data_IF_271686434298
#
_entry.id   IF_271686434298
#
_cell.length_a   1.000
_cell.length_b   1.000
_cell.length_c   1.000
_cell.angle_alpha   90.00
_cell.angle_beta   90.00
_cell.angle_gamma   90.00
#
_symmetry.space_group_name_H-M   'P 1'
#
loop_
_entity.id
_entity.type
_entity.pdbx_description
1 polymer ?
#
# COMPACT_ATOMS: atom_id res chain seq x y z
N UNK A 1 21.42 44.02 -2.10
CA UNK A 1 22.56 43.32 -2.78
C UNK A 1 22.74 42.84 -1.38
N UNK A 2 24.07 41.52 -1.98
CA UNK A 2 25.05 40.71 -1.25
C UNK A 2 24.09 39.68 -0.64
N UNK A 3 25.42 38.30 -0.37
CA UNK A 3 26.10 37.39 -1.57
C UNK A 3 25.42 36.54 -1.73
N UNK A 4 25.76 35.47 -3.02
CA UNK A 4 25.60 33.89 -3.50
C UNK A 4 26.71 33.39 -2.88
N UNK A 5 26.87 31.86 -2.02
CA UNK A 5 28.11 31.40 -2.05
C UNK A 5 27.45 29.83 -2.49
N UNK A 6 27.52 29.09 -3.73
CA UNK A 6 27.76 27.80 -4.12
C UNK A 6 29.43 27.15 -3.51
N UNK A 7 29.78 26.23 -2.92
CA UNK A 7 31.02 25.56 -3.05
C UNK A 7 30.73 24.03 -3.11
N UNK A 8 30.64 23.62 -4.47
CA UNK A 8 31.90 22.91 -4.96
C UNK A 8 31.54 21.47 -5.31
N UNK A 9 31.58 21.42 -5.99
CA UNK A 9 31.38 19.68 -6.48
C UNK A 9 32.98 19.47 -7.19
N UNK A 10 34.03 18.59 -7.00
CA UNK A 10 34.82 18.22 -7.23
C UNK A 10 35.49 16.64 -6.67
N UNK A 11 35.00 15.41 -7.85
CA UNK A 11 35.38 14.45 -7.80
C UNK A 11 36.72 14.35 -8.64
N UNK A 12 37.59 13.47 -8.05
CA UNK A 12 38.71 13.21 -8.83
C UNK A 12 38.94 11.85 -8.65
N UNK A 13 38.69 11.49 -9.78
CA UNK A 13 39.03 10.18 -10.52
C UNK A 13 40.36 10.01 -10.93
N UNK A 14 41.43 8.89 -10.16
CA UNK A 14 42.63 8.62 -10.08
C UNK A 14 42.54 7.40 -11.24
N UNK A 15 42.99 7.47 -12.36
CA UNK A 15 43.15 6.55 -13.38
C UNK A 15 44.92 6.24 -13.30
N UNK A 16 44.94 4.98 -12.79
CA UNK A 16 46.36 4.57 -13.19
C UNK A 16 46.04 3.28 -14.03
N UNK A 17 46.77 2.37 -15.17
CA UNK A 17 46.55 1.62 -16.38
C UNK A 17 47.52 0.54 -16.21
N UNK A 18 47.03 -0.41 -17.09
CA UNK A 18 48.30 -1.40 -17.62
C UNK A 18 48.02 -3.05 -16.72
N UNK A 19 47.97 -3.73 -17.67
CA UNK A 19 48.44 -4.78 -17.85
C UNK A 19 47.55 -5.84 -18.72
N UNK A 20 47.96 -5.84 -20.15
CA UNK A 20 46.88 -7.39 -20.55
C UNK A 20 47.91 -8.74 -20.34
N UNK A 21 46.66 -9.33 -20.52
CA UNK A 21 47.54 -10.95 -21.22
C UNK A 21 46.15 -11.40 -21.49
N UNK A 22 46.15 -12.13 -22.90
CA UNK A 22 45.29 -13.49 -23.23
C UNK A 22 45.35 -14.42 -23.16
N UNK A 23 44.76 -15.39 -22.22
CA UNK A 23 44.43 -17.04 -23.36
C UNK A 23 42.65 -16.76 -23.12
N UNK A 24 42.18 -17.28 -24.56
CA UNK A 24 40.80 -18.27 -24.53
C UNK A 24 40.78 -19.56 -24.27
N UNK A 25 40.05 -20.54 -23.97
CA UNK A 25 39.58 -21.31 -24.61
C UNK A 25 37.58 -21.20 -25.16
N UNK A 26 37.29 -21.28 -26.11
CA UNK A 26 36.40 -21.33 -27.14
C UNK A 26 35.72 -22.52 -26.14
N UNK A 27 34.53 -22.47 -24.87
CA UNK A 27 33.72 -23.65 -24.64
C UNK A 27 32.03 -23.24 -25.37
N UNK A 28 31.89 -23.62 -26.38
CA UNK A 28 30.55 -23.93 -27.36
C UNK A 28 30.07 -25.05 -27.47
N UNK A 29 29.07 -25.34 -25.76
CA UNK A 29 28.02 -26.08 -25.60
C UNK A 29 27.28 -26.04 -24.11
N UNK A 30 26.01 -25.96 -23.97
CA UNK A 30 24.51 -25.98 -24.54
C UNK A 30 24.11 -25.33 -24.24
N UNK A 31 23.03 -24.74 -25.26
CA UNK A 31 21.92 -24.35 -25.12
C UNK A 31 20.82 -25.24 -24.07
N UNK A 32 20.75 -25.18 -22.93
CA UNK A 32 19.24 -25.13 -22.79
C UNK A 32 18.51 -23.70 -21.51
N UNK A 33 18.44 -22.34 -22.19
CA UNK A 33 17.84 -21.29 -20.77
C UNK A 33 16.39 -21.91 -21.05
N UNK A 34 15.89 -22.97 -19.86
CA UNK A 34 14.39 -23.00 -19.11
C UNK A 34 14.73 -21.95 -18.25
N UNK A 35 15.08 -20.70 -18.60
CA UNK A 35 14.80 -19.04 -17.74
C UNK A 35 13.31 -19.23 -18.89
N UNK A 36 11.95 -19.82 -17.58
CA UNK A 36 11.08 -18.99 -17.41
C UNK A 36 11.28 -17.55 -16.81
N UNK A 37 10.97 -16.68 -17.64
CA UNK A 37 11.31 -14.86 -17.05
C UNK A 37 10.51 -15.15 -15.83
N UNK A 38 11.23 -15.20 -14.53
CA UNK A 38 11.15 -14.81 -13.30
C UNK A 38 10.43 -13.23 -13.37
N UNK A 39 10.94 -12.33 -14.53
CA UNK A 39 11.02 -11.12 -14.93
C UNK A 39 9.20 -11.06 -15.50
N UNK A 40 8.83 -12.47 -16.10
CA UNK A 40 7.20 -11.93 -16.23
C UNK A 40 6.70 -12.63 -15.54
N UNK A 41 6.83 -13.70 -14.49
CA UNK A 41 6.61 -13.80 -13.57
C UNK A 41 5.49 -13.04 -12.41
N UNK A 42 6.75 -11.84 -12.37
CA UNK A 42 6.32 -10.49 -11.93
C UNK A 42 5.13 -9.26 -12.41
N UNK A 43 5.63 -10.01 -14.31
CA UNK A 43 4.29 -9.42 -14.82
C UNK A 43 2.80 -9.89 -14.18
N UNK A 44 2.78 -11.17 -14.58
CA UNK A 44 1.79 -11.57 -14.52
C UNK A 44 1.48 -12.40 -12.72
N UNK A 45 1.72 -11.46 -11.70
CA UNK A 45 1.31 -12.04 -10.60
C UNK A 45 2.08 -11.20 -9.22
N UNK A 46 1.57 -10.07 -9.04
CA UNK A 46 1.86 -8.61 -8.32
C UNK A 46 1.21 -7.73 -8.10
N UNK A 47 0.02 -7.67 -7.71
CA UNK A 47 -1.09 -7.22 -6.86
C UNK A 47 -0.97 -5.89 -7.72
N UNK A 48 -1.95 -5.40 -8.46
CA UNK A 48 -2.11 -4.47 -9.07
C UNK A 48 -2.17 -3.13 -8.48
N UNK A 49 -1.21 -2.18 -8.42
CA UNK A 49 -1.13 -1.04 -7.84
C UNK A 49 -2.14 -0.22 -8.50
N UNK A 50 -3.31 0.24 -8.01
CA UNK A 50 -4.01 1.34 -8.55
C UNK A 50 -3.40 2.36 -8.92
N UNK A 51 -3.44 3.02 -10.36
CA UNK A 51 -3.45 4.46 -10.32
C UNK A 51 -3.81 5.09 -9.76
N UNK A 52 -3.76 6.48 -9.33
CA UNK A 52 -4.48 7.24 -8.89
C UNK A 52 -6.09 7.75 -9.55
N UNK A 53 -6.22 7.38 -10.96
CA UNK A 53 -7.25 8.05 -11.72
C UNK A 53 -8.19 6.46 -11.02
N UNK A 54 -7.62 5.28 -11.03
CA UNK A 54 -8.06 4.17 -10.37
C UNK A 54 -8.71 4.28 -9.32
N UNK A 55 -7.93 4.60 -8.06
CA UNK A 55 -8.21 4.69 -6.96
C UNK A 55 -9.42 5.40 -6.82
N UNK A 56 -9.57 6.92 -7.54
CA UNK A 56 -10.25 8.06 -7.43
C UNK A 56 -11.68 7.17 -7.92
N UNK A 57 -11.63 6.63 -8.89
CA UNK A 57 -13.11 5.73 -9.60
C UNK A 57 -13.34 4.84 -8.53
N UNK A 58 -12.73 3.99 -8.32
CA UNK A 58 -12.97 3.08 -6.73
C UNK A 58 -13.45 3.64 -5.85
N UNK A 59 -13.45 4.97 -5.04
CA UNK A 59 -13.50 5.89 -4.45
C UNK A 59 -15.41 6.29 -4.16
N UNK A 60 -15.14 6.75 -5.39
CA UNK A 60 -16.68 7.15 -6.12
C UNK A 60 -17.50 5.68 -6.43
N UNK A 61 -17.32 5.14 -6.71
CA UNK A 61 -18.32 3.89 -7.09
C UNK A 61 -18.35 3.07 -5.50
N UNK A 62 -17.32 3.30 -4.60
CA UNK A 62 -17.89 2.84 -2.73
C UNK A 62 -18.87 4.04 -2.94
N UNK A 63 -19.02 5.28 -2.25
CA UNK A 63 -20.14 6.49 -1.92
C UNK A 63 -20.69 6.22 -2.93
N UNK A 64 -21.21 6.63 -4.13
CA UNK A 64 -22.19 5.71 -4.95
C UNK A 64 -22.97 4.46 -4.45
N UNK A 65 -22.36 3.61 -4.40
CA UNK A 65 -22.72 2.31 -3.48
C UNK A 65 -23.47 2.50 -2.11
N UNK A 66 -22.52 3.11 -1.21
CA UNK A 66 -23.12 3.39 0.21
C UNK A 66 -24.44 4.13 -0.12
N UNK A 67 -24.71 5.37 -1.09
CA UNK A 67 -25.31 5.90 -1.06
C UNK A 67 -26.54 5.44 -1.44
N UNK A 68 -26.40 4.31 -2.24
CA UNK A 68 -27.96 3.39 -2.58
C UNK A 68 -27.92 2.71 -1.92
N UNK A 69 -27.27 2.23 -1.08
CA UNK A 69 -27.42 1.02 -0.49
C UNK A 69 -27.81 1.21 1.02
N UNK A 70 -27.37 3.08 1.72
CA UNK A 70 -28.07 3.38 3.01
C UNK A 70 -29.20 4.31 2.40
N UNK A 71 -29.31 4.45 1.38
CA UNK A 71 -30.74 5.96 1.14
C UNK A 71 -30.41 7.05 1.13
N UNK A 72 -28.87 7.71 1.14
CA UNK A 72 -28.51 8.74 1.81
C UNK A 72 -29.23 10.11 1.19
N UNK A 73 -29.54 10.72 1.42
CA UNK A 73 -29.89 11.94 0.93
C UNK A 73 -28.04 12.63 0.55
N UNK A 74 -28.32 13.97 -0.67
CA UNK A 74 -26.96 14.26 -1.07
C UNK A 74 -26.65 15.17 0.29
N UNK A 75 -27.13 15.75 1.07
CA UNK A 75 -26.76 16.69 1.99
C UNK A 75 -25.97 15.95 3.13
N UNK A 76 -26.90 14.26 3.42
CA UNK A 76 -26.24 13.52 4.18
C UNK A 76 -25.17 12.90 3.79
N UNK A 77 -24.60 12.74 2.49
CA UNK A 77 -23.85 12.01 1.31
C UNK A 77 -22.50 13.16 1.59
N UNK A 78 -22.71 14.71 1.58
CA UNK A 78 -21.66 15.51 1.16
C UNK A 78 -21.21 15.64 3.38
N UNK A 79 -22.28 15.49 3.63
CA UNK A 79 -21.54 16.07 5.37
C UNK A 79 -20.67 14.68 5.50
N UNK A 80 -21.15 13.17 5.35
CA UNK A 80 -19.96 12.06 5.23
C UNK A 80 -18.42 12.51 4.83
N UNK A 81 -18.99 12.91 3.11
CA UNK A 81 -17.53 13.47 3.26
C UNK A 81 -16.62 14.12 3.66
N UNK A 82 -17.45 15.18 3.96
CA UNK A 82 -16.56 16.02 4.29
C UNK A 82 -16.08 15.48 5.99
N UNK A 83 -16.71 14.85 6.53
CA UNK A 83 -16.28 14.07 7.98
C UNK A 83 -14.80 13.38 7.57
N UNK A 84 -14.96 12.65 6.68
CA UNK A 84 -13.94 11.95 5.95
C UNK A 84 -12.69 12.62 5.70
N UNK A 85 -13.11 13.62 4.89
CA UNK A 85 -11.65 14.97 4.19
C UNK A 85 -10.97 15.05 4.89
N UNK A 86 -11.69 15.54 6.92
CA UNK A 86 -11.13 16.01 7.93
C UNK A 86 -10.40 14.96 8.80
N UNK A 87 -10.65 13.97 8.92
CA UNK A 87 -9.78 13.09 9.50
C UNK A 87 -8.67 12.59 8.16
N UNK A 88 -8.82 12.57 7.08
CA UNK A 88 -7.62 11.73 5.65
C UNK A 88 -6.37 12.43 6.22
N UNK A 89 -5.85 13.40 6.71
CA UNK A 89 -4.36 13.97 6.95
C UNK A 89 -4.12 12.57 8.67
N UNK A 90 -4.78 12.68 9.07
CA UNK A 90 -4.18 11.89 10.71
C UNK A 90 -4.12 10.66 10.15
N UNK A 91 -5.05 9.89 9.34
CA UNK A 91 -4.46 8.51 8.70
C UNK A 91 -3.60 8.29 7.66
N UNK A 92 -3.40 9.42 6.85
CA UNK A 92 -2.12 9.54 6.33
C UNK A 92 -0.79 9.79 6.70
N UNK A 93 -0.85 10.52 8.36
CA UNK A 93 0.32 10.75 8.73
C UNK A 93 0.61 9.06 9.79
N UNK A 94 -0.38 8.35 10.22
CA UNK A 94 -0.31 7.28 10.68
C UNK A 94 0.33 6.36 9.52
N UNK A 95 -0.20 6.00 8.60
CA UNK A 95 0.21 5.54 7.28
C UNK A 95 1.58 5.07 6.95
N UNK A 96 2.16 6.96 7.12
CA UNK A 96 3.47 7.15 6.49
C UNK A 96 4.67 6.89 8.18
N UNK A 97 3.82 6.82 9.47
CA UNK A 97 4.91 6.11 10.86
C UNK A 97 4.64 4.68 10.78
N UNK A 98 3.25 4.07 9.88
CA UNK A 98 3.48 2.93 9.83
C UNK A 98 4.36 1.80 8.77
N UNK A 99 4.81 2.81 7.80
CA UNK A 99 5.33 2.81 6.51
C UNK A 99 7.07 2.61 7.31
N UNK A 100 7.26 3.78 7.53
CA UNK A 100 8.41 3.97 7.89
C UNK A 100 9.00 3.11 9.12
N UNK A 101 8.64 2.37 10.36
CA UNK A 101 8.70 1.02 11.21
C UNK A 101 9.17 0.03 10.24
N UNK A 102 7.82 0.36 9.41
CA UNK A 102 8.36 -1.25 8.33
C UNK A 102 10.13 -1.31 7.38
N UNK A 103 10.03 -0.02 7.23
CA UNK A 103 11.25 -0.29 6.04
C UNK A 103 12.32 -0.36 6.84
N UNK A 104 12.47 0.54 8.05
CA UNK A 104 13.44 0.23 9.47
C UNK A 104 13.56 -1.00 10.19
N UNK A 105 12.71 -2.03 9.37
CA UNK A 105 13.10 -3.92 9.95
C UNK A 105 11.97 -3.90 11.30
N UNK A 106 11.28 -3.16 11.40
CA UNK A 106 10.56 -3.13 12.82
C UNK A 106 9.77 -4.59 13.00
N UNK A 107 9.27 -4.85 14.48
CA UNK A 107 8.85 -6.26 13.93
C UNK A 107 7.23 -6.15 14.60
N UNK A 108 6.45 -6.84 14.78
CA UNK A 108 5.19 -6.66 14.29
C UNK A 108 4.50 -6.56 15.83
N UNK A 109 5.56 -6.35 17.03
CA UNK A 109 4.95 -5.70 18.19
C UNK A 109 4.83 -4.48 18.34
N UNK A 110 6.17 -3.82 17.21
CA UNK A 110 6.32 -2.29 17.55
C UNK A 110 5.07 -1.73 16.19
N UNK A 111 4.59 -2.86 15.74
CA UNK A 111 3.13 -1.79 14.57
C UNK A 111 1.55 -1.64 15.86
N UNK A 112 2.05 -2.11 16.61
CA UNK A 112 0.49 -2.59 17.86
C UNK A 112 0.19 -0.92 18.14
N UNK A 113 0.84 0.17 18.77
CA UNK A 113 0.47 1.29 18.77
C UNK A 113 -0.32 1.78 17.56
N UNK A 114 0.44 1.69 16.58
CA UNK A 114 -0.12 2.62 15.03
C UNK A 114 -1.63 1.93 15.00
N UNK A 115 -1.90 0.71 15.03
CA UNK A 115 -2.84 -0.16 14.88
C UNK A 115 -4.08 -0.23 15.92
N UNK A 116 -3.62 0.19 17.18
CA UNK A 116 -4.69 0.87 18.54
C UNK A 116 -5.18 2.28 17.90
N UNK A 117 -4.27 3.58 17.51
CA UNK A 117 -4.55 4.58 16.78
C UNK A 117 -5.48 4.28 15.43
N UNK A 118 -5.05 3.78 14.92
CA UNK A 118 -5.87 3.22 13.89
C UNK A 118 -7.27 3.29 13.88
N UNK A 119 -7.46 1.93 14.58
CA UNK A 119 -9.13 1.46 15.36
C UNK A 119 -9.82 2.65 15.57
N UNK A 120 -8.81 3.19 16.76
CA UNK A 120 -9.59 4.72 18.00
C UNK A 120 -9.94 5.28 16.83
N UNK A 121 -9.29 5.96 15.58
CA UNK A 121 -9.30 6.97 14.57
C UNK A 121 -10.49 6.72 13.70
N UNK A 122 -10.85 5.22 13.41
CA UNK A 122 -11.61 4.65 12.61
C UNK A 122 -13.06 4.73 13.72
N UNK A 123 -13.13 4.10 14.77
CA UNK A 123 -14.42 4.02 15.93
C UNK A 123 -14.51 5.92 15.54
N UNK A 124 -13.86 6.50 15.67
CA UNK A 124 -14.71 8.07 16.21
C UNK A 124 -14.96 8.43 14.52
N UNK A 125 -14.59 8.02 13.75
CA UNK A 125 -15.10 8.28 12.54
C UNK A 125 -16.37 8.05 12.16
N UNK A 126 -16.55 6.74 12.46
CA UNK A 126 -17.98 6.06 12.35
C UNK A 126 -18.81 6.27 13.32
N UNK A 127 -18.68 6.91 14.58
CA UNK A 127 -19.35 7.58 15.69
C UNK A 127 -20.19 8.18 14.94
N UNK A 128 -18.80 9.63 14.80
CA UNK A 128 -19.63 11.04 13.54
C UNK A 128 -20.21 10.59 12.38
N UNK A 129 -20.02 9.92 11.75
CA UNK A 129 -20.67 9.27 10.65
C UNK A 129 -22.34 9.15 11.01
N UNK A 130 -22.48 8.31 12.19
CA UNK A 130 -23.62 7.46 12.79
C UNK A 130 -24.13 8.46 13.47
N UNK A 131 -23.73 9.68 13.56
CA UNK A 131 -24.54 10.77 14.03
C UNK A 131 -25.76 11.81 12.74
N UNK A 132 -24.79 11.47 11.40
CA UNK A 132 -25.76 12.02 10.48
C UNK A 132 -26.72 10.94 9.88
N UNK A 133 -26.75 9.61 10.14
CA UNK A 133 -27.62 8.62 9.75
C UNK A 133 -28.78 9.21 10.75
N UNK A 134 -29.91 8.43 9.63
CA UNK A 134 -31.39 7.96 10.44
C UNK A 134 -30.87 6.77 11.54
N UNK A 135 -31.73 6.53 12.82
CA UNK A 135 -31.73 5.00 13.07
C UNK A 135 -31.86 3.89 12.20
N UNK A 136 -32.94 4.31 11.55
CA UNK A 136 -33.27 3.04 10.28
C UNK A 136 -32.04 2.71 9.33
N UNK A 137 -31.14 3.73 8.99
CA UNK A 137 -29.78 3.62 8.09
C UNK A 137 -28.94 3.04 8.99
N UNK A 138 -28.35 3.87 10.47
CA UNK A 138 -28.14 2.86 10.91
C UNK A 138 -27.79 1.61 11.08
N UNK A 139 -29.12 0.80 11.43
CA UNK A 139 -29.94 -0.41 11.46
C UNK A 139 -29.30 -1.24 10.23
N UNK A 140 -29.38 -0.50 9.09
CA UNK A 140 -29.21 -1.19 7.91
C UNK A 140 -27.36 -1.40 7.58
N UNK A 141 -26.76 -0.44 8.11
CA UNK A 141 -25.45 -0.17 8.06
C UNK A 141 -24.59 -1.11 8.62
N UNK A 142 -25.05 -1.82 10.07
CA UNK A 142 -24.72 -2.64 10.53
C UNK A 142 -24.91 -4.01 10.33
N UNK A 143 -26.42 -4.45 9.80
CA UNK A 143 -26.66 -5.31 8.90
C UNK A 143 -25.50 -5.62 8.07
N UNK A 144 -25.18 -4.87 7.60
CA UNK A 144 -24.19 -5.18 6.06
C UNK A 144 -22.66 -5.16 6.48
N UNK A 145 -22.30 -4.95 7.96
CA UNK A 145 -20.78 -5.33 8.32
C UNK A 145 -20.55 -6.56 7.52
N UNK A 146 -19.51 -6.81 6.75
CA UNK A 146 -19.27 -8.62 6.84
C UNK A 146 -18.93 -8.73 7.99
N UNK A 147 -19.12 -10.36 7.80
CA UNK A 147 -18.56 -11.14 8.92
C UNK A 147 -17.04 -11.22 8.59
N UNK A 148 -16.48 -11.06 9.77
CA UNK A 148 -15.15 -10.79 9.69
C UNK A 148 -14.40 -11.95 10.03
N UNK A 149 -15.14 -13.15 9.51
CA UNK A 149 -14.54 -14.27 9.67
C UNK A 149 -13.33 -14.90 8.45
N UNK A 150 -11.96 -15.70 8.76
CA UNK A 150 -11.54 -16.75 8.51
C UNK A 150 -10.61 -16.67 6.78
N UNK A 151 -10.73 -14.97 6.51
CA UNK A 151 -9.85 -14.97 5.24
C UNK A 151 -8.25 -15.08 5.68
N UNK A 152 -7.76 -15.20 6.55
CA UNK A 152 -6.32 -14.91 7.44
C UNK A 152 -5.84 -16.02 7.14
N UNK A 153 -6.28 -16.87 6.19
CA UNK A 153 -5.38 -18.84 6.61
C UNK A 153 -4.33 -18.95 4.64
N UNK A 154 -4.78 -18.11 4.03
CA UNK A 154 -4.22 -18.49 2.47
C UNK A 154 -3.21 -17.83 2.00
N UNK A 155 -2.30 -17.88 2.61
CA UNK A 155 -0.46 -17.08 2.62
C UNK A 155 0.27 -18.07 3.37
N UNK A 156 0.40 -19.64 3.33
CA UNK A 156 1.63 -19.94 3.52
C UNK A 156 2.05 -21.56 2.86
N UNK A 157 1.19 -22.14 1.81
CA UNK A 157 1.90 -23.61 1.67
C UNK A 157 2.20 -22.91 0.09
N UNK A 158 3.23 -22.52 -0.29
CA UNK A 158 3.75 -23.00 -1.33
C UNK A 158 5.37 -22.96 -1.28
N UNK A 159 5.64 -24.19 -0.95
CA UNK A 159 7.99 -24.37 -0.77
C UNK A 159 8.07 -25.31 0.19
N UNK A 160 7.30 -26.51 0.52
CA UNK A 160 7.79 -27.59 1.36
C UNK A 160 7.65 -28.56 0.18
N UNK A 161 8.06 -29.19 -0.84
CA UNK A 161 8.18 -30.43 -1.53
C UNK A 161 9.00 -31.29 -0.04
N UNK A 162 8.24 -32.71 0.16
CA UNK A 162 9.37 -33.80 0.82
C UNK A 162 10.09 -34.28 0.16
N UNK A 163 11.21 -33.97 0.67
CA UNK A 163 12.28 -34.95 0.51
C UNK A 163 12.06 -36.52 0.12
N UNK A 164 12.53 -36.95 -0.88
CA UNK A 164 12.59 -38.48 -0.98
C UNK A 164 13.75 -38.94 -0.76
#
# INVERSE_FOLDING_TARGET
>A
MKVRTPVLLAAAALIIPMAASLLTPDFAQARSPRHGNRAELIAQGGGRILTPEQREAKMAEREAKMKAELGLSDQQAAQIQAIRESYKPQFDALRAQGKALKDSGADRTAMEPIREQMKTLRGQVKAEIGQVLTPEQRAKAEAMKPERGDRRGGRGERGTAPAQ
#
